data_IF_231127498587
#
_entry.id   IF_231127498587
#
_cell.length_a   1.000
_cell.length_b   1.000
_cell.length_c   1.000
_cell.angle_alpha   90.00
_cell.angle_beta   90.00
_cell.angle_gamma   90.00
#
_symmetry.space_group_name_H-M   'P 1'
#
loop_
_entity.id
_entity.type
_entity.pdbx_description
1 polymer ?
#
# COMPACT_ATOMS: atom_id res chain seq x y z
N UNK A 1 13.69 9.26 -35.42
CA UNK A 1 12.00 10.02 -35.10
C UNK A 1 12.32 10.17 -33.50
N UNK A 2 12.44 11.67 -33.18
CA UNK A 2 12.82 12.12 -31.83
C UNK A 2 11.28 12.42 -31.37
N UNK A 3 10.67 11.80 -30.74
CA UNK A 3 9.69 11.85 -30.14
C UNK A 3 9.77 13.25 -29.03
N UNK A 4 9.17 14.41 -29.23
CA UNK A 4 9.23 15.18 -28.74
C UNK A 4 8.54 15.18 -26.98
N UNK A 5 9.55 15.08 -26.19
CA UNK A 5 8.76 15.19 -24.69
C UNK A 5 7.91 16.53 -24.41
N UNK A 6 6.84 16.32 -24.82
CA UNK A 6 5.58 17.20 -24.81
C UNK A 6 5.36 18.14 -23.12
N UNK A 7 6.68 18.72 -22.74
CA UNK A 7 6.01 19.19 -21.00
C UNK A 7 5.02 19.73 -21.27
N UNK A 8 3.90 19.51 -20.32
CA UNK A 8 2.50 19.70 -20.61
C UNK A 8 3.01 21.21 -19.60
N UNK A 9 2.83 22.18 -19.75
CA UNK A 9 3.12 23.95 -19.31
C UNK A 9 1.82 23.73 -18.06
N UNK A 10 2.28 23.17 -16.98
CA UNK A 10 1.70 23.47 -15.68
C UNK A 10 0.46 25.07 -16.27
N UNK A 11 -0.53 25.02 -16.16
CA UNK A 11 -1.74 26.61 -16.13
C UNK A 11 -1.32 27.16 -14.65
N UNK A 12 -0.68 28.15 -15.05
CA UNK A 12 -0.54 28.91 -14.23
C UNK A 12 -1.29 28.97 -12.77
N UNK A 13 -2.64 28.76 -13.08
CA UNK A 13 -3.31 28.02 -11.73
C UNK A 13 -3.00 27.08 -10.99
N UNK A 14 -2.78 25.51 -11.32
CA UNK A 14 -2.28 24.27 -10.77
C UNK A 14 -0.90 24.54 -10.28
N UNK A 15 -0.09 25.68 -10.38
CA UNK A 15 1.34 25.50 -10.38
C UNK A 15 1.33 26.42 -8.64
N UNK A 16 0.82 27.94 -8.64
CA UNK A 16 0.55 28.18 -7.52
C UNK A 16 -0.30 27.90 -6.64
N UNK A 17 -1.49 27.15 -6.90
CA UNK A 17 -2.36 26.12 -6.00
C UNK A 17 -1.52 24.95 -5.45
N UNK A 18 -0.35 23.90 -6.25
CA UNK A 18 0.35 23.24 -5.63
C UNK A 18 1.43 24.03 -4.30
N UNK A 19 2.23 25.33 -5.21
CA UNK A 19 2.92 26.12 -4.13
C UNK A 19 2.08 26.29 -2.59
N UNK A 20 1.03 26.90 -2.79
CA UNK A 20 0.12 27.39 -1.41
C UNK A 20 0.04 25.85 -0.94
N UNK A 21 -0.74 24.79 -1.47
CA UNK A 21 -0.80 23.49 -0.87
C UNK A 21 0.15 23.04 0.14
N UNK A 22 1.64 22.81 -0.45
CA UNK A 22 2.67 22.32 0.10
C UNK A 22 3.09 23.63 1.56
N UNK A 23 3.05 24.63 0.90
CA UNK A 23 3.43 25.84 2.04
C UNK A 23 1.87 25.73 3.50
N UNK A 24 0.98 25.11 3.38
CA UNK A 24 -0.21 25.04 3.63
C UNK A 24 0.09 24.08 4.76
N UNK A 25 0.14 22.69 4.00
CA UNK A 25 0.58 21.26 4.79
C UNK A 25 1.77 21.06 5.27
N UNK A 26 2.89 21.81 5.18
CA UNK A 26 4.19 21.97 5.59
C UNK A 26 4.40 22.88 6.96
N UNK A 27 3.03 24.07 7.01
CA UNK A 27 2.96 24.40 8.07
C UNK A 27 1.79 24.00 9.61
N UNK A 28 0.97 23.93 8.81
CA UNK A 28 -0.31 22.46 9.59
C UNK A 28 0.48 21.11 10.19
N UNK A 29 1.51 20.68 9.60
CA UNK A 29 2.40 19.77 10.52
C UNK A 29 3.56 19.99 11.55
N UNK A 30 3.67 21.16 11.34
CA UNK A 30 4.52 22.22 12.51
C UNK A 30 4.17 21.90 13.60
N UNK A 31 5.09 21.74 14.61
CA UNK A 31 4.61 22.12 16.24
C UNK A 31 4.36 23.60 16.66
N UNK A 32 4.72 24.31 15.64
CA UNK A 32 4.59 26.23 16.21
C UNK A 32 2.91 26.43 15.29
N UNK A 33 2.11 25.61 14.46
CA UNK A 33 1.39 25.54 14.30
C UNK A 33 -0.04 25.21 14.92
N UNK A 34 0.54 24.01 15.84
CA UNK A 34 -0.04 23.49 16.84
C UNK A 34 -0.36 24.43 18.10
N UNK A 35 0.55 24.81 18.12
CA UNK A 35 0.66 26.56 19.26
C UNK A 35 -0.44 27.37 18.78
N UNK A 36 -0.17 27.78 17.55
CA UNK A 36 -0.89 28.65 16.95
C UNK A 36 -2.64 28.27 16.77
N UNK A 37 -2.79 27.36 16.34
CA UNK A 37 -4.29 26.76 16.50
C UNK A 37 -4.94 27.39 18.17
N UNK A 38 -4.02 26.29 18.83
CA UNK A 38 -4.62 26.26 20.45
C UNK A 38 -4.47 27.62 20.61
N UNK A 39 -3.60 28.84 20.57
CA UNK A 39 -3.80 30.19 20.97
C UNK A 39 -5.00 30.34 20.69
N UNK A 40 -5.22 30.57 19.08
CA UNK A 40 -6.53 30.64 18.92
C UNK A 40 -7.77 30.19 19.34
N UNK A 41 -7.79 29.09 19.35
CA UNK A 41 -9.17 28.71 20.07
C UNK A 41 -9.39 29.10 21.53
N UNK A 42 -8.19 29.52 22.58
CA UNK A 42 -8.19 30.18 24.29
C UNK A 42 -8.54 31.41 23.67
N UNK A 43 -7.92 32.25 23.07
CA UNK A 43 -8.64 33.66 22.39
C UNK A 43 -10.10 33.47 21.88
N UNK A 44 -10.39 32.65 21.18
CA UNK A 44 -12.33 32.54 20.82
C UNK A 44 -12.88 32.48 22.27
N UNK A 45 -12.03 31.39 23.05
CA UNK A 45 -13.08 30.89 24.47
C UNK A 45 -13.64 32.39 25.18
N UNK A 46 -11.73 33.13 25.56
CA UNK A 46 -11.64 34.48 25.97
C UNK A 46 -13.04 35.64 25.63
N UNK A 47 -13.54 35.13 24.23
CA UNK A 47 -14.02 36.27 23.93
C UNK A 47 -15.13 35.97 23.88
N UNK A 48 -15.80 34.95 23.78
CA UNK A 48 -17.16 34.49 24.05
C UNK A 48 -17.74 35.31 25.26
N UNK A 49 -17.37 35.61 26.52
CA UNK A 49 -18.06 36.17 27.98
C UNK A 49 -18.24 37.90 27.26
N UNK A 50 -17.67 37.91 26.49
CA UNK A 50 -18.17 39.59 25.96
C UNK A 50 -19.12 39.58 24.60
N UNK A 51 -19.28 38.51 24.35
CA UNK A 51 -20.66 38.30 23.18
C UNK A 51 -21.64 37.61 24.49
N UNK A 52 -21.71 36.97 25.16
CA UNK A 52 -22.36 36.82 26.16
C UNK A 52 -22.48 34.94 25.48
N UNK A 53 -21.74 34.03 24.83
CA UNK A 53 -22.05 33.05 24.05
C UNK A 53 -23.38 33.05 23.43
N UNK A 54 -23.11 34.53 22.59
CA UNK A 54 -24.56 34.36 21.48
C UNK A 54 -24.74 33.02 20.43
N UNK A 55 -25.60 33.07 20.07
CA UNK A 55 -25.60 32.28 18.76
C UNK A 55 -24.92 32.96 17.74
N UNK A 56 -24.96 34.09 17.48
CA UNK A 56 -23.98 34.61 16.39
C UNK A 56 -22.75 33.91 16.74
N UNK A 57 -21.91 34.54 17.64
CA UNK A 57 -20.81 34.00 17.82
C UNK A 57 -20.02 32.37 17.83
N UNK A 58 -21.08 31.57 18.31
CA UNK A 58 -20.97 30.09 18.18
C UNK A 58 -20.88 29.78 16.46
N UNK A 59 -22.07 30.73 15.70
CA UNK A 59 -22.24 30.58 14.49
C UNK A 59 -21.28 30.44 13.42
N UNK A 60 -20.00 31.84 13.89
CA UNK A 60 -19.31 32.28 13.26
C UNK A 60 -17.98 31.04 13.49
N UNK A 61 -18.38 30.46 14.51
CA UNK A 61 -16.85 29.45 14.45
C UNK A 61 -17.40 28.14 13.75
N UNK A 62 -18.59 27.95 14.11
CA UNK A 62 -18.80 26.71 13.40
C UNK A 62 -18.82 26.37 11.60
N UNK A 63 -19.12 27.72 11.25
CA UNK A 63 -19.22 27.72 9.86
C UNK A 63 -17.82 28.14 9.57
N UNK A 64 -17.30 28.95 10.20
CA UNK A 64 -15.37 28.95 9.77
C UNK A 64 -14.87 27.86 9.65
N UNK A 65 -15.10 26.98 10.97
CA UNK A 65 -14.68 25.98 10.87
C UNK A 65 -14.80 24.80 9.46
N UNK A 66 -15.90 24.50 9.54
CA UNK A 66 -16.82 24.26 8.25
C UNK A 66 -16.09 23.98 7.26
N UNK A 67 -15.79 25.68 6.75
CA UNK A 67 -15.19 25.99 5.85
C UNK A 67 -13.65 25.82 5.49
N UNK A 68 -12.86 26.07 6.53
CA UNK A 68 -12.04 25.53 6.50
C UNK A 68 -11.16 24.20 6.24
N UNK A 69 -12.16 22.97 7.31
CA UNK A 69 -12.29 22.03 7.11
C UNK A 69 -12.22 21.31 5.37
N UNK A 70 -13.65 22.25 4.57
CA UNK A 70 -14.20 21.95 3.20
C UNK A 70 -12.68 21.83 2.54
N UNK A 71 -12.21 23.18 2.71
CA UNK A 71 -10.84 23.58 2.01
C UNK A 71 -9.57 22.47 2.27
N UNK A 72 -9.26 22.07 3.67
CA UNK A 72 -8.28 21.51 3.61
C UNK A 72 -8.03 19.73 3.46
N UNK A 73 -9.71 19.43 3.35
CA UNK A 73 -9.41 18.21 1.96
C UNK A 73 -9.10 18.04 1.50
N UNK A 74 -9.41 19.25 0.43
CA UNK A 74 -8.30 19.38 -0.94
C UNK A 74 -7.31 19.48 -1.03
N UNK A 75 -6.53 20.21 -0.06
CA UNK A 75 -4.90 20.55 -0.04
C UNK A 75 -4.41 19.22 0.90
N UNK A 76 -4.96 18.41 1.25
CA UNK A 76 -4.50 17.33 1.65
C UNK A 76 -4.11 16.14 0.38
N UNK A 77 -5.66 16.23 -0.29
CA UNK A 77 -5.64 15.27 -1.09
C UNK A 77 -4.51 15.97 -2.11
N UNK A 78 -4.36 16.91 -2.40
CA UNK A 78 -3.31 17.60 -3.52
C UNK A 78 -1.87 17.40 -2.76
N UNK A 79 -2.02 17.08 -1.91
CA UNK A 79 -0.49 16.71 -1.04
C UNK A 79 0.01 15.54 -1.62
N UNK A 80 -1.25 14.59 -0.80
CA UNK A 80 -1.05 13.22 -0.87
C UNK A 80 -1.28 12.82 -1.99
N UNK A 81 -1.69 13.20 -3.05
CA UNK A 81 -1.93 12.81 -4.60
C UNK A 81 -0.17 12.90 -5.14
N UNK A 82 0.27 13.87 -4.88
CA UNK A 82 1.80 14.23 -5.05
C UNK A 82 2.84 13.15 -4.37
N UNK A 83 2.17 12.62 -3.19
CA UNK A 83 3.60 12.01 -2.49
C UNK A 83 3.39 10.14 -2.78
N UNK A 84 2.34 10.66 -3.18
CA UNK A 84 1.75 8.91 -3.73
C UNK A 84 2.49 8.14 -5.01
N UNK A 85 2.34 9.39 -6.06
CA UNK A 85 3.26 9.00 -7.08
C UNK A 85 4.73 8.98 -7.06
N UNK A 86 5.09 10.20 -6.07
CA UNK A 86 6.94 10.02 -5.95
C UNK A 86 7.20 8.48 -5.45
N UNK A 87 6.00 8.09 -4.40
CA UNK A 87 6.59 6.70 -3.98
C UNK A 87 6.41 4.97 -4.90
N UNK A 88 5.78 5.18 -5.80
CA UNK A 88 5.43 4.43 -6.72
C UNK A 88 6.46 4.24 -7.42
N UNK A 89 7.11 5.52 -8.33
CA UNK A 89 8.34 5.96 -8.76
C UNK A 89 9.36 5.33 -8.16
N UNK A 90 9.48 5.59 -6.68
CA UNK A 90 10.65 5.38 -6.08
C UNK A 90 10.70 3.17 -5.66
N UNK A 91 9.27 3.14 -5.70
CA UNK A 91 9.39 2.01 -5.82
C UNK A 91 9.75 1.06 -7.23
N UNK A 92 9.34 1.39 -8.20
CA UNK A 92 9.72 0.89 -9.75
C UNK A 92 11.03 1.16 -9.61
N UNK A 93 11.49 1.47 -9.34
CA UNK A 93 13.08 1.95 -9.42
C UNK A 93 13.63 0.82 -8.61
N UNK A 94 13.26 0.68 -7.59
CA UNK A 94 14.12 -0.65 -6.78
C UNK A 94 13.72 -1.62 -7.65
N UNK A 95 12.50 -2.09 -7.89
CA UNK A 95 12.14 -3.14 -8.59
C UNK A 95 12.75 -3.46 -9.94
N UNK A 96 13.26 -2.51 -10.70
CA UNK A 96 13.89 -2.55 -12.05
C UNK A 96 15.25 -2.37 -11.36
N UNK A 97 15.63 -2.22 -10.22
CA UNK A 97 17.43 -2.32 -10.32
C UNK A 97 17.67 -3.75 -9.74
N UNK A 98 16.36 -4.45 -9.30
CA UNK A 98 17.03 -6.18 -8.75
C UNK A 98 16.71 -6.90 -9.65
N UNK A 99 17.47 -7.80 -10.40
CA UNK A 99 17.45 -8.53 -11.50
C UNK A 99 16.89 -10.23 -11.32
N UNK A 100 16.46 -10.07 -9.74
CA UNK A 100 15.68 -11.25 -9.68
C UNK A 100 14.27 -10.80 -9.18
N UNK A 101 13.99 -9.29 -9.64
CA UNK A 101 12.34 -8.92 -9.58
C UNK A 101 11.61 -8.88 -10.44
N UNK A 102 10.60 -9.46 -10.66
CA UNK A 102 9.67 -9.30 -11.65
C UNK A 102 9.44 -8.15 -12.38
N UNK A 103 9.89 -7.49 -13.74
CA UNK A 103 9.63 -6.54 -14.42
C UNK A 103 7.65 -6.14 -14.28
N UNK A 104 7.08 -7.03 -14.22
CA UNK A 104 5.69 -7.64 -14.28
C UNK A 104 4.98 -6.30 -13.18
N UNK A 105 5.96 -6.03 -11.95
CA UNK A 105 5.31 -5.35 -11.22
C UNK A 105 5.47 -4.09 -11.08
N UNK A 106 5.93 -3.58 -12.45
CA UNK A 106 6.61 -1.67 -12.36
C UNK A 106 5.02 -1.38 -13.34
N UNK A 107 4.76 0.10 -12.79
CA UNK A 107 3.39 0.48 -12.73
C UNK A 107 2.53 -0.21 -13.08
N UNK A 108 2.40 -0.97 -11.86
CA UNK A 108 1.10 -1.95 -11.12
C UNK A 108 -0.18 -1.07 -10.47
N UNK A 109 -0.25 0.28 -10.83
CA UNK A 109 -0.77 1.17 -10.16
C UNK A 109 -1.28 1.93 -11.46
N UNK A 110 -1.32 1.11 -12.88
CA UNK A 110 -1.97 1.80 -13.92
C UNK A 110 -2.63 0.58 -14.73
N UNK A 111 -2.73 -0.34 -14.62
CA UNK A 111 -2.92 -1.28 -14.87
C UNK A 111 -4.58 -1.45 -14.46
N UNK A 112 -5.31 -2.29 -14.79
CA UNK A 112 -7.13 -2.31 -15.36
C UNK A 112 -7.09 -3.01 -13.79
N UNK A 113 -8.52 -3.19 -13.28
CA UNK A 113 -8.84 -4.22 -12.17
C UNK A 113 -8.61 -5.15 -12.36
N UNK A 114 -9.12 -5.52 -13.89
CA UNK A 114 -9.14 -7.24 -14.10
C UNK A 114 -7.69 -8.08 -14.51
N UNK A 115 -7.07 -6.75 -15.08
CA UNK A 115 -5.05 -6.97 -14.90
C UNK A 115 -4.47 -7.41 -13.89
N UNK A 116 -4.94 -6.26 -13.03
CA UNK A 116 -4.63 -6.48 -11.59
C UNK A 116 -4.54 -7.74 -10.70
N UNK A 117 -5.95 -8.27 -10.91
CA UNK A 117 -6.04 -9.56 -10.14
C UNK A 117 -6.08 -10.55 -11.02
N UNK A 118 -5.92 -10.72 -12.08
CA UNK A 118 -4.86 -11.48 -12.75
C UNK A 118 -3.62 -11.73 -12.46
N UNK A 119 -2.60 -10.76 -12.31
CA UNK A 119 -1.35 -10.71 -12.08
C UNK A 119 -0.99 -11.07 -10.50
N UNK A 120 -2.54 -10.52 -9.70
CA UNK A 120 -2.47 -11.22 -8.05
C UNK A 120 -2.40 -12.96 -7.97
N UNK A 121 -2.93 -13.22 -8.74
CA UNK A 121 -3.29 -15.05 -8.92
C UNK A 121 -2.18 -15.69 -9.80
N UNK A 122 -1.80 -15.06 -10.21
CA UNK A 122 -0.43 -15.35 -10.56
C UNK A 122 0.69 -15.43 -9.88
N UNK A 123 0.85 -14.27 -8.75
CA UNK A 123 2.00 -14.45 -8.06
C UNK A 123 1.57 -15.22 -6.55
N UNK A 124 0.32 -14.96 -6.26
CA UNK A 124 0.12 -16.37 -5.31
C UNK A 124 0.19 -17.87 -5.57
N UNK A 125 -0.39 -18.28 -6.99
CA UNK A 125 0.32 -19.20 -7.38
C UNK A 125 1.62 -19.40 -7.53
N UNK A 126 2.16 -18.62 -7.59
CA UNK A 126 3.61 -18.73 -7.75
C UNK A 126 4.42 -19.03 -6.21
N UNK A 127 3.71 -18.08 -5.43
CA UNK A 127 3.89 -18.20 -3.85
C UNK A 127 3.67 -19.88 -3.28
N UNK A 128 2.20 -20.30 -3.70
CA UNK A 128 1.77 -21.63 -3.41
C UNK A 128 2.95 -22.45 -4.25
N UNK A 129 3.44 -22.58 -5.14
CA UNK A 129 4.27 -22.84 -5.81
C UNK A 129 5.58 -23.89 -5.06
N UNK A 130 6.24 -22.18 -4.34
CA UNK A 130 7.61 -22.16 -3.82
C UNK A 130 7.15 -22.74 -2.63
N UNK A 131 6.34 -22.40 -2.02
CA UNK A 131 5.77 -22.88 -0.64
C UNK A 131 5.85 -24.69 -0.62
N UNK A 132 5.21 -25.03 -1.37
CA UNK A 132 5.24 -26.44 -1.72
C UNK A 132 6.57 -27.18 -2.35
N UNK A 133 7.42 -26.70 -2.95
CA UNK A 133 8.84 -27.18 -3.37
C UNK A 133 9.40 -26.77 -2.09
N UNK A 134 9.52 -25.90 -0.95
CA UNK A 134 10.02 -25.88 0.18
C UNK A 134 9.48 -27.06 0.85
N UNK A 135 8.42 -27.06 1.04
CA UNK A 135 7.91 -28.52 1.86
C UNK A 135 8.16 -30.17 1.00
N UNK A 136 8.60 -29.88 -0.07
CA UNK A 136 8.93 -31.37 -1.10
C UNK A 136 9.61 -31.33 -0.78
N UNK A 137 10.89 -30.35 -0.52
CA UNK A 137 12.22 -31.19 -0.02
C UNK A 137 12.72 -30.96 1.25
N UNK A 138 11.45 -30.85 2.19
CA UNK A 138 11.44 -30.80 3.56
C UNK A 138 11.47 -32.37 4.09
N UNK A 139 12.32 -33.04 4.20
CA UNK A 139 12.61 -34.27 4.73
C UNK A 139 12.46 -34.11 6.32
N UNK A 140 10.92 -34.61 6.19
CA UNK A 140 10.05 -34.78 7.51
C UNK A 140 11.33 -36.22 7.78
N UNK A 141 11.17 -35.72 9.60
CA UNK A 141 12.50 -36.69 9.81
C UNK A 141 13.29 -37.64 9.52
N UNK A 142 14.65 -38.12 9.82
CA UNK A 142 15.35 -39.15 9.45
C UNK A 142 14.07 -40.70 9.73
N UNK A 143 13.66 -40.14 10.50
CA UNK A 143 12.93 -41.48 11.50
C UNK A 143 11.60 -41.43 10.49
N UNK A 144 10.82 -40.39 9.94
CA UNK A 144 9.72 -40.68 9.21
C UNK A 144 9.79 -41.27 7.80
N UNK A 145 11.33 -40.46 7.32
CA UNK A 145 11.95 -40.94 5.59
C UNK A 145 12.02 -42.53 5.52
N UNK A 146 12.41 -43.06 7.15
CA UNK A 146 12.92 -44.30 7.38
C UNK A 146 11.98 -45.24 6.99
N UNK A 147 10.63 -45.11 8.02
CA UNK A 147 9.07 -45.47 7.84
C UNK A 147 8.99 -45.72 6.56
N UNK A 148 8.46 -44.48 5.73
CA UNK A 148 8.37 -44.61 4.79
C UNK A 148 8.91 -45.79 3.96
N UNK A 149 10.64 -45.80 3.66
CA UNK A 149 11.25 -46.51 3.29
C UNK A 149 10.91 -48.04 3.69
N UNK A 150 10.96 -48.18 4.81
CA UNK A 150 11.03 -49.24 5.37
C UNK A 150 9.53 -50.10 4.73
N UNK A 151 7.72 -49.03 4.56
CA UNK A 151 6.67 -49.51 4.64
C UNK A 151 6.79 -50.01 2.88
N UNK A 152 7.70 -49.00 1.89
CA UNK A 152 7.40 -49.32 0.60
C UNK A 152 8.07 -50.78 0.11
N UNK A 153 9.38 -50.61 0.75
CA UNK A 153 10.61 -52.13 0.86
C UNK A 153 9.19 -53.54 1.31
N UNK A 154 8.68 -53.52 2.72
CA UNK A 154 7.65 -54.29 3.29
C UNK A 154 6.23 -54.11 2.05
N UNK A 155 5.96 -53.54 1.56
CA UNK A 155 4.77 -53.79 0.34
C UNK A 155 5.53 -54.36 -0.54
N UNK A 156 6.46 -54.13 -1.02
CA UNK A 156 7.44 -54.76 -2.04
C UNK A 156 7.47 -55.96 -1.99
N UNK A 157 7.74 -56.25 -1.08
CA UNK A 157 7.97 -58.11 -0.47
C UNK A 157 7.14 -58.51 -0.04
N UNK A 158 5.81 -58.20 0.28
CA UNK A 158 4.89 -58.55 0.33
C UNK A 158 4.13 -58.62 -1.02
N UNK A 159 4.17 -58.09 -1.97
CA UNK A 159 3.78 -58.33 -3.47
C UNK A 159 4.45 -59.22 -4.33
N UNK A 160 5.83 -59.63 -4.11
CA UNK A 160 6.34 -60.91 -4.63
C UNK A 160 5.95 -62.14 -3.55
N UNK A 161 5.91 -61.60 -2.16
CA UNK A 161 5.17 -63.22 -1.74
C UNK A 161 3.77 -63.61 -1.67
N UNK A 162 3.31 -62.97 -2.22
CA UNK A 162 1.56 -63.09 -2.59
C UNK A 162 1.43 -63.47 -4.28
N UNK A 163 2.34 -62.97 -4.66
CA UNK A 163 2.65 -63.66 -6.14
C UNK A 163 3.02 -65.21 -6.01
N UNK A 164 4.08 -65.57 -4.87
CA UNK A 164 4.38 -66.50 -5.41
C UNK A 164 3.30 -67.79 -4.18
N UNK A 165 1.94 -67.27 -3.70
CA UNK A 165 1.32 -68.10 -2.79
C UNK A 165 -0.10 -68.44 -3.88
N UNK A 166 0.29 -67.60 -4.95
CA UNK A 166 -0.68 -68.55 -6.05
C UNK A 166 -0.53 -69.92 -6.73
N UNK A 167 -0.85 -71.26 -6.29
CA UNK A 167 -0.71 -71.85 -7.39
C UNK A 167 -2.27 -71.94 -7.67
N UNK A 168 -1.95 -72.55 -9.03
CA UNK A 168 -3.05 -72.84 -10.03
C UNK A 168 -4.11 -73.16 -8.82
#
# INVERSE_FOLDING_TARGET
MTSSLNTSRKTGFSAKFETIANKVTRLAGSSYAFLIAFALILLWGITGPFFHFSDTWQLVINTSTTIVTFLMVFIIQQSQNKDSIALQLKLNELIACNEAASNRLIDVEDITQEELDTLKNFYVKLATLAKKENELFSSHSIDEAADIHNQKSQFAKNRVANRNIKPE
#
